data_IF_802549482077
#
_entry.id   IF_802549482077
#
_cell.length_a   1.000
_cell.length_b   1.000
_cell.length_c   1.000
_cell.angle_alpha   90.00
_cell.angle_beta   90.00
_cell.angle_gamma   90.00
#
_symmetry.space_group_name_H-M   'P 1'
#
loop_
_entity.id
_entity.type
_entity.pdbx_description
1 polymer ?
#
# COMPACT_ATOMS: atom_id res chain seq x y z
N UNK A 1 -9.58 -29.01 -59.49
CA UNK A 1 -10.96 -28.91 -58.59
C UNK A 1 -11.50 -29.98 -57.58
N UNK A 2 -10.99 -29.79 -56.58
CA UNK A 2 -11.92 -30.20 -55.28
C UNK A 2 -10.97 -30.65 -54.17
N UNK A 3 -11.09 -29.37 -53.61
CA UNK A 3 -10.75 -29.09 -52.03
C UNK A 3 -10.99 -27.43 -51.39
N UNK A 4 -12.11 -27.74 -51.51
CA UNK A 4 -13.24 -26.98 -50.56
C UNK A 4 -14.37 -26.82 -50.22
N UNK A 5 -14.39 -28.09 -49.28
CA UNK A 5 -15.69 -28.35 -48.65
C UNK A 5 -15.83 -28.56 -47.13
N UNK A 6 -13.98 -28.89 -46.70
CA UNK A 6 -14.07 -29.38 -45.40
C UNK A 6 -13.82 -27.74 -44.66
N UNK A 7 -13.33 -27.00 -44.83
CA UNK A 7 -13.30 -25.90 -44.24
C UNK A 7 -14.00 -25.02 -44.31
N UNK A 8 -15.36 -24.76 -45.15
CA UNK A 8 -16.63 -24.06 -44.91
C UNK A 8 -17.03 -24.79 -44.01
N UNK A 9 -17.46 -26.15 -43.79
CA UNK A 9 -18.18 -27.00 -42.44
C UNK A 9 -17.47 -26.60 -41.16
N UNK A 10 -16.04 -26.25 -40.98
CA UNK A 10 -15.82 -26.26 -39.80
C UNK A 10 -15.97 -24.37 -38.97
N UNK A 11 -15.91 -23.45 -40.49
CA UNK A 11 -16.39 -21.96 -40.14
C UNK A 11 -17.81 -22.07 -40.02
N UNK A 12 -18.80 -22.30 -40.65
CA UNK A 12 -20.06 -22.64 -40.36
C UNK A 12 -20.66 -23.31 -38.62
N UNK A 13 -19.58 -24.41 -38.27
CA UNK A 13 -19.66 -24.62 -37.21
C UNK A 13 -19.55 -23.97 -35.87
N UNK A 14 -18.51 -23.42 -35.93
CA UNK A 14 -17.71 -22.10 -34.91
C UNK A 14 -18.71 -21.09 -35.27
N UNK A 15 -19.00 -20.76 -35.92
CA UNK A 15 -20.60 -19.49 -36.19
C UNK A 15 -21.43 -20.00 -35.59
N UNK A 16 -21.81 -21.30 -36.02
CA UNK A 16 -23.39 -21.65 -35.05
C UNK A 16 -23.02 -21.90 -33.90
N UNK A 17 -21.87 -22.42 -33.47
CA UNK A 17 -21.39 -22.78 -31.62
C UNK A 17 -21.50 -21.05 -30.93
N UNK A 18 -21.12 -20.18 -32.07
CA UNK A 18 -20.51 -19.02 -31.10
C UNK A 18 -21.74 -18.18 -30.81
N UNK A 19 -22.83 -17.99 -31.91
CA UNK A 19 -24.01 -17.45 -31.85
C UNK A 19 -24.78 -18.43 -31.34
N UNK A 20 -24.92 -19.38 -30.59
CA UNK A 20 -25.12 -20.26 -29.68
C UNK A 20 -25.14 -19.70 -28.73
N UNK A 21 -23.93 -19.71 -28.00
CA UNK A 21 -23.20 -19.24 -26.88
C UNK A 21 -23.70 -17.83 -26.03
N UNK A 22 -23.73 -16.92 -27.41
CA UNK A 22 -24.13 -15.94 -27.13
C UNK A 22 -25.30 -15.33 -26.98
N UNK A 23 -26.63 -16.25 -27.65
CA UNK A 23 -27.94 -15.93 -27.26
C UNK A 23 -27.97 -17.05 -25.74
N UNK A 24 -27.39 -17.40 -25.52
CA UNK A 24 -27.25 -18.71 -24.10
C UNK A 24 -27.07 -16.94 -23.02
N UNK A 25 -25.85 -16.58 -23.26
CA UNK A 25 -25.68 -15.62 -22.21
C UNK A 25 -26.85 -14.64 -22.14
N UNK A 26 -26.83 -14.16 -23.15
CA UNK A 26 -28.24 -13.20 -23.56
C UNK A 26 -29.31 -13.66 -22.41
N UNK A 27 -29.93 -14.85 -22.98
CA UNK A 27 -31.15 -15.67 -22.34
C UNK A 27 -30.66 -15.62 -20.66
N UNK A 28 -29.17 -16.00 -20.51
CA UNK A 28 -28.98 -16.37 -18.86
C UNK A 28 -29.53 -14.42 -18.57
N UNK A 29 -28.80 -13.34 -18.93
CA UNK A 29 -28.99 -12.08 -18.55
C UNK A 29 -30.63 -11.68 -18.21
N UNK A 30 -31.57 -12.73 -18.90
CA UNK A 30 -33.03 -11.94 -19.23
C UNK A 30 -33.52 -12.57 -18.08
N UNK A 31 -33.11 -13.57 -16.88
CA UNK A 31 -33.77 -14.18 -15.84
C UNK A 31 -33.13 -13.87 -15.05
N UNK A 32 -32.08 -13.07 -14.63
CA UNK A 32 -31.36 -12.11 -13.40
C UNK A 32 -31.65 -11.10 -13.19
N UNK A 33 -33.28 -10.54 -13.39
CA UNK A 33 -33.49 -9.25 -12.97
C UNK A 33 -34.56 -9.66 -11.54
N UNK A 34 -34.80 -10.16 -11.54
CA UNK A 34 -35.74 -10.53 -10.26
C UNK A 34 -35.42 -11.34 -8.71
N UNK A 35 -34.27 -11.35 -8.70
CA UNK A 35 -33.56 -11.75 -6.95
C UNK A 35 -32.41 -10.95 -6.74
N UNK A 36 -31.99 -9.92 -7.21
CA UNK A 36 -31.12 -8.99 -6.90
C UNK A 36 -32.21 -7.60 -5.54
N UNK A 37 -33.22 -7.81 -5.87
CA UNK A 37 -33.65 -6.90 -5.36
C UNK A 37 -34.13 -6.81 -4.04
N UNK A 38 -34.02 -8.30 -3.74
CA UNK A 38 -34.39 -8.85 -2.42
C UNK A 38 -32.93 -9.25 -1.65
N UNK A 39 -32.20 -8.39 -2.20
CA UNK A 39 -30.96 -8.41 -1.53
C UNK A 39 -30.09 -7.21 -0.91
N UNK A 40 -31.53 -6.01 -1.68
CA UNK A 40 -31.49 -5.25 -0.10
C UNK A 40 -32.40 -4.67 0.57
N UNK A 41 -32.13 -4.86 1.60
CA UNK A 41 -33.04 -4.52 2.78
C UNK A 41 -32.92 -3.08 3.06
N UNK A 42 -33.79 -1.49 3.57
CA UNK A 42 -33.88 -0.38 3.05
C UNK A 42 -32.91 -0.56 4.05
N UNK A 43 -31.88 0.63 3.89
CA UNK A 43 -31.03 0.99 5.03
C UNK A 43 -31.99 2.42 6.24
N UNK A 44 -32.65 1.81 6.94
CA UNK A 44 -33.51 3.04 7.71
C UNK A 44 -32.40 4.10 8.39
N UNK A 45 -31.85 5.01 8.25
CA UNK A 45 -31.61 5.99 8.87
C UNK A 45 -31.62 5.79 10.39
N UNK A 46 -30.61 5.58 11.15
CA UNK A 46 -30.71 5.61 12.78
C UNK A 46 -29.33 6.77 12.56
N UNK A 47 -30.00 7.74 13.46
CA UNK A 47 -29.66 9.24 13.98
C UNK A 47 -28.81 8.30 15.60
N UNK A 48 -27.43 9.33 14.77
CA UNK A 48 -26.39 8.69 15.51
C UNK A 48 -26.77 9.69 16.95
N UNK A 49 -27.42 10.11 17.89
CA UNK A 49 -27.50 11.08 19.31
C UNK A 49 -27.99 10.35 20.69
N UNK A 50 -28.19 8.75 20.17
CA UNK A 50 -28.39 8.37 21.74
C UNK A 50 -27.61 7.06 21.97
N UNK A 51 -25.83 7.59 22.38
CA UNK A 51 -25.41 6.66 22.98
C UNK A 51 -24.66 7.71 23.93
N UNK A 52 -24.79 8.08 24.85
CA UNK A 52 -24.37 8.68 25.74
C UNK A 52 -25.07 8.05 27.11
N UNK A 53 -24.76 7.36 27.72
CA UNK A 53 -24.79 6.69 29.21
C UNK A 53 -23.96 5.77 29.52
N UNK A 54 -23.76 5.85 31.01
CA UNK A 54 -22.90 4.71 31.44
C UNK A 54 -21.21 5.06 31.20
N UNK A 55 -20.51 5.14 31.96
CA UNK A 55 -20.43 5.08 33.45
C UNK A 55 -19.33 5.85 34.09
N UNK A 56 -19.04 6.65 34.89
CA UNK A 56 -17.73 7.63 35.37
C UNK A 56 -17.14 6.25 36.97
N UNK A 57 -16.66 5.87 36.82
CA UNK A 57 -15.57 5.44 38.05
C UNK A 57 -14.50 6.29 38.08
N UNK A 58 -15.13 6.78 39.68
CA UNK A 58 -14.61 7.85 40.31
C UNK A 58 -13.71 7.02 41.25
N UNK A 59 -12.43 7.68 41.21
CA UNK A 59 -11.68 6.78 42.33
C UNK A 59 -10.48 8.30 42.33
N UNK A 60 -10.70 8.09 43.96
CA UNK A 60 -10.32 9.68 44.78
C UNK A 60 -9.29 9.30 45.45
N UNK A 61 -8.26 10.02 44.78
CA UNK A 61 -6.83 10.39 45.53
C UNK A 61 -6.35 11.51 45.65
N UNK A 62 -6.81 12.11 46.96
CA UNK A 62 -6.38 13.55 47.37
C UNK A 62 -5.07 13.70 46.48
N UNK A 63 -4.81 15.23 46.07
CA UNK A 63 -3.59 15.64 45.92
C UNK A 63 -3.78 17.38 46.61
N UNK A 64 -3.14 17.78 47.69
CA UNK A 64 -3.06 19.04 48.01
C UNK A 64 -2.37 19.74 47.23
N UNK A 65 -3.28 21.38 46.75
CA UNK A 65 -2.34 21.87 45.55
C UNK A 65 -1.53 22.68 46.81
N UNK A 66 0.13 22.73 46.63
CA UNK A 66 0.89 24.34 46.73
C UNK A 66 1.26 24.88 45.62
N UNK A 67 0.92 25.86 45.64
CA UNK A 67 1.59 26.81 44.65
C UNK A 67 3.10 26.95 44.45
N UNK A 68 3.96 26.81 44.03
CA UNK A 68 5.28 26.49 44.00
C UNK A 68 5.90 27.40 42.50
N UNK A 69 5.42 28.68 42.14
CA UNK A 69 5.89 29.71 41.43
C UNK A 69 7.60 29.46 41.23
N UNK A 70 7.43 28.28 39.66
CA UNK A 70 8.39 28.23 39.26
C UNK A 70 8.82 29.10 38.00
N UNK A 71 9.26 29.96 37.88
CA UNK A 71 9.69 30.46 36.65
C UNK A 71 10.67 29.76 35.17
N UNK A 72 9.89 29.23 34.60
CA UNK A 72 10.46 28.52 33.19
C UNK A 72 11.24 29.41 32.30
N UNK A 73 11.87 29.86 32.33
CA UNK A 73 13.52 30.26 31.72
C UNK A 73 13.29 29.52 30.37
N UNK A 74 12.81 29.84 29.10
CA UNK A 74 12.99 28.84 28.12
C UNK A 74 13.98 29.17 27.87
N UNK A 75 15.01 28.18 27.69
CA UNK A 75 16.45 27.89 27.08
C UNK A 75 16.05 27.25 25.75
N UNK A 76 15.90 28.01 24.84
CA UNK A 76 16.39 27.43 23.14
C UNK A 76 16.85 26.59 23.11
N UNK A 77 17.38 25.55 23.25
CA UNK A 77 18.41 24.43 22.85
C UNK A 77 18.49 24.39 21.68
N UNK A 78 19.79 25.01 20.78
CA UNK A 78 19.82 24.68 19.29
C UNK A 78 19.93 23.23 18.46
N UNK A 79 18.82 23.34 17.63
CA UNK A 79 18.59 21.69 16.85
C UNK A 79 19.76 21.47 16.71
N UNK A 80 21.03 20.73 17.44
CA UNK A 80 22.01 20.25 16.62
C UNK A 80 21.65 19.34 16.04
N UNK A 81 22.38 19.33 14.37
CA UNK A 81 22.65 18.18 13.79
C UNK A 81 23.44 16.92 13.86
N UNK A 82 22.75 16.05 14.91
CA UNK A 82 23.37 14.85 14.70
C UNK A 82 24.16 14.07 13.67
N UNK A 83 25.21 14.17 12.97
CA UNK A 83 25.55 13.65 12.49
C UNK A 83 25.53 12.01 13.15
N UNK A 84 25.11 11.01 12.31
CA UNK A 84 25.19 9.58 12.70
C UNK A 84 26.57 9.64 13.35
N UNK A 85 26.77 8.56 14.73
CA UNK A 85 28.02 8.51 15.18
C UNK A 85 28.61 7.32 14.58
N UNK A 86 27.93 6.76 14.08
CA UNK A 86 28.76 5.19 13.42
C UNK A 86 29.03 5.91 11.92
N UNK A 87 29.77 5.60 11.18
CA UNK A 87 30.35 5.48 9.85
C UNK A 87 29.44 4.14 9.81
N UNK A 88 28.46 3.56 8.78
CA UNK A 88 27.81 2.51 8.58
C UNK A 88 29.17 1.93 7.65
N UNK A 89 28.98 0.63 8.08
CA UNK A 89 30.08 -0.61 6.97
C UNK A 89 30.33 0.38 5.36
N UNK A 90 31.33 0.49 5.20
CA UNK A 90 31.96 0.57 3.52
C UNK A 90 30.69 0.23 2.74
N UNK A 91 30.59 -0.91 2.91
CA UNK A 91 29.68 -2.00 1.82
C UNK A 91 29.29 -3.34 3.09
N UNK A 92 28.04 -3.42 3.36
CA UNK A 92 27.25 -4.58 3.99
C UNK A 92 27.79 -5.65 2.92
N UNK A 93 28.30 -7.09 4.00
CA UNK A 93 28.67 -8.19 3.09
C UNK A 93 27.31 -8.36 2.55
N UNK A 94 27.02 -8.85 1.39
CA UNK A 94 25.97 -9.99 0.62
C UNK A 94 25.81 -11.32 1.22
N UNK A 95 24.87 -11.18 1.93
CA UNK A 95 24.13 -12.55 2.70
C UNK A 95 25.37 -12.81 3.43
N UNK A 96 25.91 -11.67 4.48
CA UNK A 96 26.23 -11.96 6.04
C UNK A 96 25.58 -12.81 7.10
N UNK A 97 26.51 -13.26 8.16
CA UNK A 97 26.31 -13.92 8.73
C UNK A 97 24.90 -14.66 9.53
N UNK A 98 24.57 -13.28 9.51
CA UNK A 98 23.03 -13.35 10.45
C UNK A 98 22.01 -12.60 9.71
N UNK A 99 21.72 -12.40 8.37
CA UNK A 99 21.38 -12.23 7.25
C UNK A 99 19.91 -13.59 7.00
N UNK A 100 18.72 -13.43 7.30
CA UNK A 100 17.42 -13.86 8.13
C UNK A 100 17.30 -14.09 6.19
N UNK A 101 16.94 -13.20 5.37
CA UNK A 101 16.61 -13.20 4.10
C UNK A 101 17.34 -14.20 3.31
N UNK A 102 18.62 -13.72 3.29
CA UNK A 102 19.38 -14.66 2.85
C UNK A 102 19.78 -16.13 3.27
N UNK A 103 19.39 -16.48 4.34
CA UNK A 103 19.33 -18.08 4.74
C UNK A 103 17.97 -18.57 4.21
N UNK A 104 17.23 -17.94 3.92
CA UNK A 104 15.48 -18.44 4.15
C UNK A 104 15.76 -18.64 2.38
N UNK A 105 16.07 -17.45 1.17
CA UNK A 105 15.92 -17.31 0.16
C UNK A 105 17.23 -17.69 -1.03
N UNK A 106 18.38 -17.78 -0.20
CA UNK A 106 19.64 -18.11 -0.37
C UNK A 106 20.28 -17.36 -1.74
N UNK A 107 21.39 -17.06 -1.59
CA UNK A 107 22.02 -15.70 -2.37
C UNK A 107 21.81 -15.35 -3.83
N UNK A 108 21.64 -16.71 -4.30
CA UNK A 108 21.42 -16.51 -6.07
C UNK A 108 19.83 -16.40 -6.18
N UNK A 109 18.54 -16.62 -5.46
CA UNK A 109 17.24 -16.17 -5.33
C UNK A 109 17.29 -14.83 -4.97
N UNK A 110 18.20 -14.22 -4.06
CA UNK A 110 17.59 -12.95 -3.78
C UNK A 110 18.55 -12.42 -4.55
N UNK A 111 20.05 -12.43 -5.54
CA UNK A 111 20.25 -11.89 -7.11
C UNK A 111 19.55 -11.72 -8.02
N UNK A 112 18.64 -13.13 -8.26
CA UNK A 112 17.25 -12.77 -9.49
C UNK A 112 16.25 -11.87 -8.91
N UNK A 113 16.02 -11.47 -7.78
CA UNK A 113 14.94 -10.74 -7.87
C UNK A 113 16.10 -8.99 -8.03
N UNK A 114 16.97 -9.03 -8.23
CA UNK A 114 17.59 -7.38 -8.49
C UNK A 114 17.49 -7.31 -10.12
N UNK A 115 16.58 -7.30 -10.35
CA UNK A 115 16.42 -6.84 -11.94
C UNK A 115 17.30 -5.95 -12.65
N UNK A 116 17.44 -4.61 -12.27
CA UNK A 116 18.73 -3.85 -12.16
C UNK A 116 18.90 -2.57 -10.90
N UNK A 117 20.14 -2.87 -10.93
CA UNK A 117 21.12 -2.05 -9.63
C UNK A 117 21.16 -0.65 -9.84
N UNK A 118 21.35 -0.50 -11.24
CA UNK A 118 22.20 1.26 -11.46
C UNK A 118 22.78 1.55 -10.49
N UNK A 119 23.29 2.96 -10.47
CA UNK A 119 23.87 3.98 -9.45
C UNK A 119 23.69 4.21 -7.61
N UNK A 120 22.36 3.76 -7.67
CA UNK A 120 21.53 3.87 -6.57
C UNK A 120 21.94 5.57 -6.00
N UNK A 121 22.29 6.32 -6.55
CA UNK A 121 22.52 7.54 -6.23
C UNK A 121 22.01 8.49 -5.85
N UNK A 122 20.49 8.47 -6.05
CA UNK A 122 19.48 9.48 -5.86
C UNK A 122 18.50 8.43 -4.12
N UNK A 123 18.47 6.99 -4.70
CA UNK A 123 18.11 6.47 -3.20
C UNK A 123 19.17 6.66 -2.11
N UNK A 124 20.78 6.02 -2.21
CA UNK A 124 21.27 6.45 -1.60
C UNK A 124 21.87 7.96 -0.71
N UNK A 125 20.70 8.98 -1.44
CA UNK A 125 20.67 10.47 -0.72
C UNK A 125 19.70 10.35 0.09
N UNK A 126 18.46 9.72 -0.16
CA UNK A 126 17.35 9.44 0.35
C UNK A 126 17.79 8.49 1.67
N UNK A 127 18.52 7.72 1.86
CA UNK A 127 18.53 6.86 2.74
C UNK A 127 19.61 7.62 4.03
N UNK A 128 20.70 8.35 3.25
CA UNK A 128 21.15 9.15 4.23
C UNK A 128 20.55 10.50 4.97
N UNK A 129 19.48 11.16 4.39
CA UNK A 129 18.76 12.26 5.19
C UNK A 129 17.91 11.31 5.93
N UNK A 130 17.64 10.24 5.97
CA UNK A 130 16.46 9.06 7.10
C UNK A 130 17.67 8.87 7.64
N UNK A 131 18.78 8.75 7.61
CA UNK A 131 20.01 8.18 8.33
C UNK A 131 20.05 9.27 9.46
N UNK A 132 19.82 10.69 9.02
CA UNK A 132 20.57 11.47 9.76
C UNK A 132 19.43 12.32 10.58
N UNK A 133 18.28 11.26 10.85
CA UNK A 133 16.69 11.58 11.26
C UNK A 133 16.32 13.03 10.43
N UNK A 134 16.31 13.18 9.33
CA UNK A 134 15.57 13.92 8.77
C UNK A 134 14.66 13.26 8.07
N UNK A 135 13.35 14.29 8.22
CA UNK A 135 12.07 13.18 7.62
C UNK A 135 12.01 13.14 6.02
N UNK A 136 11.05 12.00 5.69
CA UNK A 136 11.25 11.59 4.30
C UNK A 136 9.39 11.04 3.73
N UNK A 137 9.36 11.87 2.49
CA UNK A 137 7.51 12.00 1.73
C UNK A 137 8.24 10.31 0.83
N UNK A 138 6.83 9.38 1.03
CA UNK A 138 7.19 8.32 -0.19
C UNK A 138 6.25 8.38 -1.04
N UNK A 139 5.85 8.62 -2.05
CA UNK A 139 4.70 8.28 -2.95
C UNK A 139 4.96 7.27 -3.79
N UNK A 140 3.93 6.30 -3.70
CA UNK A 140 3.83 5.05 -4.34
C UNK A 140 2.79 5.43 -5.56
N UNK A 141 3.41 5.16 -6.68
CA UNK A 141 2.17 4.98 -7.95
C UNK A 141 2.03 3.26 -8.74
N UNK A 142 0.91 3.04 -8.86
CA UNK A 142 0.86 1.75 -9.76
C UNK A 142 -0.43 1.23 -9.94
N UNK A 143 -0.78 -0.27 -10.13
CA UNK A 143 -1.90 -0.24 -10.79
C UNK A 143 -2.83 -1.48 -9.67
N UNK A 144 -3.95 -2.29 -9.52
CA UNK A 144 -4.54 -3.13 -8.70
C UNK A 144 -3.63 -3.23 -7.41
N UNK A 145 -2.35 -4.00 -7.72
CA UNK A 145 -2.00 -4.83 -6.77
C UNK A 145 -0.99 -3.49 -5.70
N UNK A 146 -0.63 -2.24 -6.25
CA UNK A 146 -0.41 -1.26 -5.86
C UNK A 146 -1.67 -0.88 -4.50
N UNK A 147 -2.57 -0.87 -5.17
CA UNK A 147 -3.62 -0.43 -4.57
C UNK A 147 -4.49 -1.38 -3.36
N UNK A 148 -3.96 -2.50 -3.58
CA UNK A 148 -3.82 -3.34 -2.77
C UNK A 148 -5.04 -4.48 -2.95
N UNK A 149 -6.01 -4.48 -4.10
CA UNK A 149 -6.65 -5.47 -4.88
C UNK A 149 -5.93 -6.85 -4.42
N UNK A 150 -7.39 -7.89 -4.02
CA UNK A 150 -7.16 -9.15 -3.74
C UNK A 150 -6.56 -9.59 -2.06
N UNK A 151 -6.02 -8.20 -1.33
CA UNK A 151 -5.98 -8.24 -0.02
C UNK A 151 -7.10 -7.55 1.15
N UNK A 152 -6.78 -7.58 2.16
CA UNK A 152 -7.15 -6.69 3.16
C UNK A 152 -6.39 -5.73 3.77
N UNK A 153 -6.20 -4.65 3.82
CA UNK A 153 -5.65 -3.58 5.03
C UNK A 153 -5.11 -4.13 6.25
N UNK A 154 -4.28 -4.38 7.06
CA UNK A 154 -2.77 -3.48 6.45
C UNK A 154 -1.91 -4.32 5.75
N UNK A 155 -2.68 -5.31 5.04
CA UNK A 155 -1.94 -6.65 4.38
C UNK A 155 -1.30 -5.86 2.69
N UNK A 156 -1.56 -4.59 2.60
CA UNK A 156 -0.93 -4.03 1.32
C UNK A 156 0.94 -3.88 1.73
N UNK A 157 1.20 -4.43 0.58
CA UNK A 157 2.97 -4.48 0.69
C UNK A 157 3.64 -3.13 0.85
N UNK A 158 2.71 -1.86 0.45
CA UNK A 158 2.63 -0.43 0.50
C UNK A 158 2.71 -0.01 1.98
N UNK A 159 2.04 -1.04 2.69
CA UNK A 159 1.37 -0.49 4.35
C UNK A 159 2.68 -1.19 4.80
N UNK A 160 2.98 -2.55 4.74
CA UNK A 160 3.90 -2.86 5.15
C UNK A 160 5.89 -2.25 4.89
N UNK A 161 5.53 -2.21 3.69
CA UNK A 161 6.79 -0.80 3.31
C UNK A 161 7.03 0.03 4.09
N UNK A 162 6.03 0.88 4.59
CA UNK A 162 6.13 2.16 4.96
C UNK A 162 6.21 1.52 6.48
N UNK A 163 5.64 0.56 7.55
CA UNK A 163 5.28 0.38 8.46
C UNK A 163 7.32 -0.18 8.93
N UNK A 164 7.43 -0.65 8.21
CA UNK A 164 9.20 -1.25 8.09
C UNK A 164 10.01 0.24 7.91
N UNK A 165 9.54 1.05 6.87
CA UNK A 165 10.32 2.52 6.79
C UNK A 165 9.77 3.02 8.21
N UNK A 166 9.02 3.40 8.46
CA UNK A 166 9.26 3.97 10.19
C UNK A 166 9.45 3.09 11.41
N UNK A 167 10.05 2.08 11.62
CA UNK A 167 9.99 1.09 12.11
C UNK A 167 11.96 1.12 11.96
N UNK A 168 12.18 1.71 10.75
CA UNK A 168 14.13 1.53 10.81
C UNK A 168 14.68 3.37 11.09
N UNK A 169 13.66 3.90 10.29
CA UNK A 169 14.01 5.72 10.20
C UNK A 169 13.11 6.31 11.03
N UNK A 170 12.89 5.97 12.19
CA UNK A 170 11.91 7.08 12.73
C UNK A 170 11.73 8.75 12.81
N UNK A 171 10.32 9.03 11.99
CA UNK A 171 10.57 10.21 12.26
C UNK A 171 9.04 10.83 12.17
N UNK A 172 8.70 11.54 12.73
CA UNK A 172 7.11 11.99 13.31
C UNK A 172 6.24 12.58 11.71
N UNK A 173 7.36 13.59 11.16
CA UNK A 173 7.35 14.11 9.65
C UNK A 173 7.39 13.26 8.30
N UNK A 174 7.34 11.76 8.52
CA UNK A 174 7.47 10.57 7.67
C UNK A 174 6.33 10.67 6.96
N UNK A 175 6.09 11.32 5.63
CA UNK A 175 4.79 11.20 4.57
C UNK A 175 4.52 9.73 4.19
N UNK A 176 3.25 9.00 3.96
CA UNK A 176 3.26 8.16 2.77
C UNK A 176 2.33 8.49 2.30
N UNK A 177 2.07 8.51 0.84
CA UNK A 177 1.43 8.63 0.17
C UNK A 177 0.67 7.37 -1.01
N UNK A 178 -0.35 6.78 -1.26
CA UNK A 178 -0.63 5.36 -1.92
C UNK A 178 -1.37 5.68 -3.03
N UNK A 179 -0.81 6.38 -4.03
CA UNK A 179 -1.02 7.37 -4.75
C UNK A 179 -1.79 6.29 -6.47
N UNK A 180 -2.21 4.77 -5.93
CA UNK A 180 -2.04 4.12 -7.29
C UNK A 180 -3.80 4.13 -7.55
N UNK A 181 -3.74 3.41 -9.05
CA UNK A 181 -5.61 3.24 -9.56
C UNK A 181 -5.65 2.69 -10.02
N UNK A 182 -6.37 1.51 -9.77
CA UNK A 182 -6.79 0.44 -10.82
C UNK A 182 -7.05 0.38 -12.04
N UNK A 183 -6.42 -0.53 -12.33
CA UNK A 183 -6.96 -1.08 -14.03
C UNK A 183 -6.19 0.31 -14.80
N UNK A 184 -5.09 0.69 -14.26
CA UNK A 184 -4.42 1.88 -14.84
C UNK A 184 -2.91 1.23 -15.53
N UNK A 185 -2.65 1.82 -16.46
CA UNK A 185 -0.95 1.33 -17.14
C UNK A 185 -0.48 2.75 -16.57
N UNK A 186 1.33 2.59 -17.29
CA UNK A 186 2.15 3.60 -17.37
C UNK A 186 2.02 5.03 -18.32
N UNK A 187 1.26 4.45 -19.00
CA UNK A 187 0.35 5.72 -20.30
C UNK A 187 -0.32 6.91 -19.14
N UNK A 188 -1.20 6.20 -18.48
CA UNK A 188 -2.02 7.17 -17.75
C UNK A 188 -0.86 7.87 -16.77
N UNK A 189 -0.27 7.13 -16.35
CA UNK A 189 1.18 8.20 -15.05
C UNK A 189 1.75 9.19 -15.98
N UNK A 190 1.65 8.74 -16.85
CA UNK A 190 2.85 9.58 -17.83
C UNK A 190 2.52 11.19 -17.97
N UNK A 191 1.13 11.12 -17.89
CA UNK A 191 0.34 12.54 -17.63
C UNK A 191 -0.19 12.69 -16.68
N UNK A 192 -0.86 12.21 -16.06
CA UNK A 192 -1.27 12.22 -14.53
C UNK A 192 -0.73 11.94 -13.04
N UNK A 193 0.91 11.61 -13.32
CA UNK A 193 1.22 11.23 -12.06
C UNK A 193 1.69 12.53 -10.83
N UNK A 194 1.51 13.78 -11.12
CA UNK A 194 1.40 14.82 -9.88
C UNK A 194 0.30 14.87 -9.31
N UNK A 195 -0.99 14.39 -9.98
CA UNK A 195 -2.26 14.52 -9.35
C UNK A 195 -2.43 13.33 -8.34
N UNK A 196 -1.39 12.39 -7.76
CA UNK A 196 -2.24 11.16 -7.14
C UNK A 196 -0.73 11.10 -5.72
N UNK A 197 0.66 12.28 -6.12
CA UNK A 197 1.31 12.62 -4.82
C UNK A 197 1.74 13.68 -4.37
#
# INVERSE_FOLDING_TARGET
MLCSLRTSFVIAFLTTLFSTIITLFILSESTQSSWIDKLFLPFAETNVSALLSHQQHSLTLKQECVPTIAAVTRTFTAIQTMTPSVPGPAYCDECGRDDLLCSEYGRHNLQRSRGFEGTNSRLKRVVRKAASGGPINIGVLGGSVTHGHSVVHPEFWTDIFFAWWNQTYPHEKNVFVNGAIPATGTEYFSVCALEHI
#
